data_IF_461286098788
#
_entry.id   IF_461286098788
#
_cell.length_a   1.000
_cell.length_b   1.000
_cell.length_c   1.000
_cell.angle_alpha   90.00
_cell.angle_beta   90.00
_cell.angle_gamma   90.00
#
_symmetry.space_group_name_H-M   'P 1'
#
loop_
_entity.id
_entity.type
_entity.pdbx_description
1 polymer ?
#
# COMPACT_ATOMS: atom_id res chain seq x y z
N UNK A 1 19.14 35.31 53.17
CA UNK A 1 19.73 35.10 51.80
C UNK A 1 19.07 33.35 51.36
N UNK A 2 18.01 33.69 50.71
CA UNK A 2 17.96 32.57 50.26
C UNK A 2 17.84 32.29 48.79
N UNK A 3 18.79 31.47 48.08
CA UNK A 3 18.91 30.28 46.75
C UNK A 3 18.10 29.85 46.26
N UNK A 4 17.26 30.88 44.99
CA UNK A 4 16.18 30.41 44.06
C UNK A 4 16.97 29.21 43.24
N UNK A 5 16.32 27.52 43.81
CA UNK A 5 16.86 27.19 42.67
C UNK A 5 15.80 26.80 41.91
N UNK A 6 16.07 27.18 40.62
CA UNK A 6 14.80 26.69 39.36
C UNK A 6 15.08 25.55 38.83
N UNK A 7 14.15 24.86 38.89
CA UNK A 7 14.48 23.09 37.89
C UNK A 7 13.92 24.11 36.63
N UNK A 8 14.85 23.47 36.25
CA UNK A 8 15.39 23.54 34.03
C UNK A 8 14.03 22.22 34.09
N UNK A 9 13.35 22.57 33.61
CA UNK A 9 12.19 21.49 32.87
C UNK A 9 13.04 21.10 31.32
N UNK A 10 13.63 20.27 31.35
CA UNK A 10 13.94 19.27 30.60
C UNK A 10 12.90 18.36 29.62
N UNK A 11 11.96 18.97 29.23
CA UNK A 11 10.95 18.46 28.56
C UNK A 11 11.31 17.30 27.38
N UNK A 12 11.70 16.49 27.54
CA UNK A 12 12.04 15.42 26.17
C UNK A 12 11.64 15.47 25.34
N UNK A 13 12.30 16.11 24.19
CA UNK A 13 12.17 15.78 22.87
C UNK A 13 12.01 13.88 22.89
N UNK A 14 10.64 13.35 23.01
CA UNK A 14 11.15 12.02 22.47
C UNK A 14 10.81 12.05 21.28
N UNK A 15 11.49 11.43 20.05
CA UNK A 15 11.14 11.08 18.84
C UNK A 15 9.57 9.89 19.05
N UNK A 16 8.80 10.83 18.52
CA UNK A 16 7.50 10.38 18.27
C UNK A 16 7.52 8.99 17.20
N UNK A 17 7.16 7.67 18.20
CA UNK A 17 7.41 6.24 17.38
C UNK A 17 6.09 6.33 17.04
N UNK A 18 5.48 6.51 15.63
CA UNK A 18 4.65 6.76 14.68
C UNK A 18 3.89 5.29 15.13
N UNK A 19 2.71 5.03 15.70
CA UNK A 19 2.18 3.70 16.20
C UNK A 19 2.45 2.75 14.35
N UNK A 20 2.80 1.71 14.48
CA UNK A 20 2.75 0.81 13.45
C UNK A 20 1.26 0.63 12.73
N UNK A 21 1.19 1.09 11.62
CA UNK A 21 -0.42 0.66 11.46
C UNK A 21 -0.91 -0.71 10.80
N UNK A 22 -2.25 -1.82 10.93
CA UNK A 22 -2.02 -3.12 10.64
C UNK A 22 -3.73 -2.25 9.69
N UNK A 23 -3.67 -2.53 8.86
CA UNK A 23 -4.66 -2.86 7.39
C UNK A 23 -5.13 -3.82 7.15
N UNK A 24 -6.77 -3.45 6.75
CA UNK A 24 -7.26 -5.36 5.96
C UNK A 24 -8.13 -4.84 4.84
N UNK A 25 -7.71 -4.69 3.46
CA UNK A 25 -8.61 -4.31 2.58
C UNK A 25 -8.80 -5.57 1.74
N UNK A 26 -10.39 -5.00 0.91
CA UNK A 26 -11.20 -6.24 0.33
C UNK A 26 -11.10 -5.48 -1.17
N UNK A 27 -10.98 -6.17 -2.13
CA UNK A 27 -11.23 -5.44 -3.62
C UNK A 27 -11.79 -6.40 -4.71
N UNK A 28 -12.77 -5.43 -5.95
CA UNK A 28 -12.61 -6.09 -7.21
C UNK A 28 -11.85 -5.43 -8.36
N UNK A 29 -11.71 -6.20 -8.79
CA UNK A 29 -11.18 -6.35 -10.50
C UNK A 29 -11.72 -6.17 -11.64
N UNK A 30 -11.73 -5.32 -12.80
CA UNK A 30 -12.71 -5.63 -14.16
C UNK A 30 -11.58 -6.25 -14.56
N UNK A 31 -10.91 -7.29 -15.63
CA UNK A 31 -9.68 -7.48 -16.17
C UNK A 31 -9.74 -6.48 -17.34
N UNK A 32 -8.56 -6.02 -17.46
CA UNK A 32 -8.15 -5.39 -19.01
C UNK A 32 -7.51 -5.74 -20.06
N UNK A 33 -6.84 -6.67 -19.00
CA UNK A 33 -5.59 -7.42 -19.98
C UNK A 33 -5.28 -8.56 -19.49
N UNK A 34 -6.30 -9.91 -19.86
CA UNK A 34 -6.21 -10.70 -19.68
C UNK A 34 -5.30 -12.37 -20.13
N UNK A 35 -5.03 -13.27 -19.13
CA UNK A 35 -3.75 -14.33 -19.46
C UNK A 35 -4.37 -15.43 -19.24
N UNK A 36 -4.53 -16.69 -20.13
CA UNK A 36 -4.84 -17.73 -20.36
C UNK A 36 -6.34 -17.57 -20.74
N UNK A 37 -6.87 -18.36 -19.08
CA UNK A 37 -8.46 -18.67 -19.39
C UNK A 37 -9.36 -17.48 -18.31
N UNK A 38 -7.93 -16.27 -17.81
CA UNK A 38 -9.02 -15.17 -17.20
C UNK A 38 -8.81 -14.16 -18.65
N UNK A 39 -9.93 -13.95 -19.31
CA UNK A 39 -10.53 -12.95 -20.41
C UNK A 39 -10.56 -11.43 -19.93
N UNK A 40 -10.32 -10.30 -20.65
CA UNK A 40 -10.86 -9.05 -20.62
C UNK A 40 -12.25 -9.38 -20.40
N UNK A 41 -12.78 -8.32 -19.14
CA UNK A 41 -13.79 -8.69 -18.88
C UNK A 41 -14.39 -9.06 -17.92
N UNK A 42 -14.09 -10.15 -17.58
CA UNK A 42 -13.64 -11.09 -16.53
C UNK A 42 -13.68 -10.04 -14.64
N UNK A 43 -14.40 -10.60 -13.80
CA UNK A 43 -14.58 -10.40 -12.72
C UNK A 43 -13.74 -11.38 -12.19
N UNK A 44 -12.41 -10.98 -10.60
CA UNK A 44 -11.97 -11.28 -9.94
C UNK A 44 -11.84 -10.05 -8.78
N UNK A 45 -11.88 -10.94 -7.62
CA UNK A 45 -12.13 -10.54 -6.16
C UNK A 45 -10.94 -10.59 -5.63
N UNK A 46 -10.63 -9.99 -4.82
CA UNK A 46 -9.07 -10.24 -3.84
C UNK A 46 -8.93 -9.90 -2.77
N UNK A 47 -8.08 -9.74 -1.59
CA UNK A 47 -8.15 -9.58 -0.02
C UNK A 47 -6.58 -9.36 -0.19
N UNK A 48 -6.53 -8.43 1.44
CA UNK A 48 -4.96 -8.61 1.60
C UNK A 48 -5.03 -7.93 3.25
N UNK A 49 -3.95 -8.16 3.72
CA UNK A 49 -3.86 -7.50 4.89
C UNK A 49 -2.31 -7.15 5.25
N UNK A 50 -1.94 -5.61 5.61
CA UNK A 50 -0.53 -5.30 6.00
C UNK A 50 -0.24 -4.45 7.18
N UNK A 51 1.04 -4.50 7.65
CA UNK A 51 0.92 -3.83 9.09
C UNK A 51 2.51 -3.11 8.19
N UNK A 52 2.41 -1.53 9.00
CA UNK A 52 3.27 -0.53 8.13
C UNK A 52 4.58 -0.96 9.42
N UNK A 53 5.66 -1.26 9.03
CA UNK A 53 7.13 -1.35 10.27
C UNK A 53 7.19 0.13 10.82
N UNK A 54 6.56 1.15 10.30
CA UNK A 54 7.47 2.70 10.80
C UNK A 54 8.57 3.11 10.10
N UNK A 55 9.29 2.17 9.40
CA UNK A 55 10.45 2.93 8.24
C UNK A 55 10.11 3.34 6.87
N UNK A 56 10.39 4.08 6.56
CA UNK A 56 10.29 4.77 5.41
C UNK A 56 11.68 5.03 4.46
N UNK A 57 11.53 4.91 2.86
CA UNK A 57 12.47 5.27 2.09
C UNK A 57 12.04 6.14 1.23
N UNK A 58 13.23 7.27 0.88
CA UNK A 58 12.52 8.10 -0.24
C UNK A 58 13.10 7.29 -1.47
N UNK A 59 11.52 7.18 -2.58
CA UNK A 59 12.17 6.87 -3.56
C UNK A 59 12.39 8.18 -4.87
N UNK A 60 11.65 7.51 -6.07
CA UNK A 60 12.10 9.05 -7.22
C UNK A 60 10.89 9.28 -7.42
N UNK A 61 10.60 10.29 -7.77
CA UNK A 61 9.63 11.65 -8.14
C UNK A 61 8.97 11.83 -6.86
N UNK A 62 9.75 12.38 -6.08
CA UNK A 62 8.92 12.67 -4.41
C UNK A 62 7.93 11.38 -3.53
N UNK A 63 8.25 10.36 -4.52
CA UNK A 63 7.70 9.45 -3.57
C UNK A 63 8.32 8.73 -2.25
N UNK A 64 7.55 8.49 -1.40
CA UNK A 64 7.66 7.76 -0.36
C UNK A 64 7.47 6.23 -0.08
N UNK A 65 8.33 5.27 0.32
CA UNK A 65 8.64 4.25 0.16
C UNK A 65 7.98 3.41 1.89
N UNK A 66 6.87 3.16 2.40
CA UNK A 66 6.82 2.98 3.60
C UNK A 66 6.87 1.54 3.82
N UNK A 67 7.84 1.36 4.71
CA UNK A 67 8.07 -0.20 4.38
C UNK A 67 6.91 -1.11 5.18
N UNK A 68 6.40 -2.61 4.66
CA UNK A 68 5.52 -3.10 5.37
C UNK A 68 5.32 -4.42 5.39
N UNK A 69 4.85 -5.46 5.88
CA UNK A 69 4.55 -6.54 6.11
C UNK A 69 3.47 -7.52 6.37
N UNK A 70 2.74 -7.91 5.26
CA UNK A 70 1.65 -8.39 4.58
C UNK A 70 1.47 -9.38 3.79
N UNK A 71 0.52 -9.62 3.46
CA UNK A 71 -0.09 -10.41 2.32
C UNK A 71 -1.36 -10.06 1.33
N UNK A 72 -1.19 -10.03 0.05
CA UNK A 72 -2.43 -9.77 -1.09
C UNK A 72 -2.04 -10.98 -1.30
N UNK A 73 -3.73 -11.09 -1.93
CA UNK A 73 -4.55 -12.38 -2.58
C UNK A 73 -5.32 -12.23 -4.13
N UNK A 74 -5.33 -12.60 -4.95
CA UNK A 74 -6.21 -12.31 -5.97
C UNK A 74 -7.39 -14.04 -6.36
N UNK A 75 -8.25 -14.18 -6.63
CA UNK A 75 -9.23 -15.08 -6.69
C UNK A 75 -8.71 -16.51 -5.39
N UNK A 76 -8.58 -17.70 -5.91
CA UNK A 76 -8.77 -18.94 -5.09
C UNK A 76 -7.00 -19.32 -5.17
N UNK A 77 -6.16 -18.38 -5.53
CA UNK A 77 -4.62 -19.30 -5.93
C UNK A 77 -3.66 -18.05 -6.11
N UNK A 78 -3.94 -17.11 -5.93
CA UNK A 78 -2.62 -15.80 -6.60
C UNK A 78 -2.45 -15.20 -4.99
N UNK A 79 -1.16 -15.46 -4.52
CA UNK A 79 -0.87 -14.57 -3.33
C UNK A 79 0.72 -14.17 -3.53
N UNK A 80 0.59 -13.19 -2.69
CA UNK A 80 2.45 -12.55 -2.48
C UNK A 80 2.63 -12.00 -0.88
N UNK A 81 3.78 -11.43 -0.90
CA UNK A 81 3.98 -10.71 0.42
C UNK A 81 3.79 -9.11 -0.25
N UNK A 82 3.09 -8.78 0.77
CA UNK A 82 2.97 -6.82 1.02
C UNK A 82 4.23 -6.49 1.74
N UNK A 83 5.35 -5.95 0.87
CA UNK A 83 6.24 -5.34 1.32
C UNK A 83 6.38 -3.63 1.62
N UNK A 84 5.66 -3.09 0.70
CA UNK A 84 5.67 -1.73 0.90
C UNK A 84 4.34 -1.29 0.46
N UNK A 85 3.64 -0.35 1.22
CA UNK A 85 2.78 1.08 0.51
C UNK A 85 3.76 2.30 -0.08
N UNK A 86 3.41 2.42 -0.84
CA UNK A 86 4.17 3.71 -1.55
C UNK A 86 3.36 5.01 -1.75
N UNK A 87 3.60 6.50 -1.51
CA UNK A 87 2.64 7.43 -1.60
C UNK A 87 3.44 8.13 -1.93
N UNK A 88 2.97 9.61 -2.81
CA UNK A 88 3.93 10.52 -3.63
C UNK A 88 3.58 12.00 -2.36
N UNK A 89 4.14 12.62 -1.98
CA UNK A 89 4.44 14.34 -1.07
C UNK A 89 3.44 14.89 -2.19
N UNK A 90 2.97 15.88 -1.99
CA UNK A 90 1.87 16.55 -2.57
C UNK A 90 2.93 17.88 -3.36
N UNK A 91 2.51 17.54 -4.53
CA UNK A 91 3.28 18.26 -5.68
C UNK A 91 2.47 18.64 -6.98
N UNK A 92 3.21 19.13 -8.01
CA UNK A 92 2.73 19.23 -9.12
C UNK A 92 2.27 18.60 -9.57
N UNK A 93 2.36 17.28 -9.20
CA UNK A 93 1.82 15.68 -10.05
C UNK A 93 0.80 14.94 -9.43
N UNK A 94 -0.11 14.60 -10.07
CA UNK A 94 -1.32 13.62 -9.28
C UNK A 94 -0.85 12.90 -8.19
N UNK A 95 -1.05 13.01 -7.38
CA UNK A 95 -1.06 12.01 -6.11
C UNK A 95 -1.47 10.43 -6.33
N UNK A 96 0.01 9.61 -5.80
CA UNK A 96 -0.45 8.24 -5.99
C UNK A 96 -0.46 7.55 -4.59
N UNK A 97 -1.08 6.24 -4.63
CA UNK A 97 -0.79 5.85 -3.81
C UNK A 97 -0.87 4.54 -4.01
N UNK A 98 -0.06 3.30 -4.04
CA UNK A 98 0.08 2.01 -4.45
C UNK A 98 0.21 0.52 -2.61
N UNK A 99 -0.40 -0.16 -3.35
CA UNK A 99 0.09 -1.16 -2.30
C UNK A 99 1.18 -2.68 -3.22
N UNK A 100 2.30 -2.30 -2.53
CA UNK A 100 2.92 -3.40 -3.31
C UNK A 100 3.75 -5.08 -2.86
N UNK A 101 2.95 -5.97 -3.38
CA UNK A 101 3.45 -7.58 -2.89
C UNK A 101 4.50 -7.86 -3.91
N UNK A 102 5.41 -8.45 -3.50
CA UNK A 102 6.02 -9.64 -4.23
C UNK A 102 6.29 -10.86 -3.91
N UNK A 103 6.90 -11.81 -4.35
CA UNK A 103 7.32 -13.37 -4.37
C UNK A 103 5.75 -13.95 -4.25
N UNK A 104 5.41 -14.03 -5.70
CA UNK A 104 4.31 -13.66 -5.62
C UNK A 104 4.25 -15.30 -6.91
N UNK A 105 3.13 -16.10 -6.34
CA UNK A 105 2.89 -17.59 -6.26
C UNK A 105 1.64 -17.64 -6.69
N UNK A 106 1.33 -18.77 -7.19
CA UNK A 106 -0.04 -19.63 -7.97
C UNK A 106 -0.51 -19.17 -9.07
N UNK A 107 0.13 -18.49 -9.65
CA UNK A 107 -0.11 -18.28 -11.57
C UNK A 107 1.07 -18.85 -12.45
N UNK A 108 0.56 -19.55 -13.28
CA UNK A 108 1.41 -19.54 -14.88
C UNK A 108 0.72 -19.86 -15.62
N UNK A 109 1.43 -19.62 -16.71
CA UNK A 109 0.78 -19.70 -18.01
C UNK A 109 2.00 -19.54 -19.34
N UNK A 110 1.65 -20.85 -20.26
CA UNK A 110 2.38 -20.69 -21.34
C UNK A 110 3.42 -20.70 -21.16
N UNK A 111 3.99 -21.19 -20.14
CA UNK A 111 5.87 -22.31 -19.37
C UNK A 111 6.09 -20.46 -18.76
N UNK A 112 5.36 -19.35 -18.52
CA UNK A 112 5.60 -18.18 -17.44
C UNK A 112 5.15 -18.30 -16.09
N UNK A 113 5.88 -17.79 -14.94
CA UNK A 113 5.13 -17.67 -13.77
C UNK A 113 5.06 -16.44 -13.46
N UNK A 114 3.72 -15.69 -13.46
CA UNK A 114 3.28 -14.92 -12.88
C UNK A 114 4.34 -14.33 -11.53
N UNK A 115 5.36 -14.27 -11.42
CA UNK A 115 6.01 -14.41 -10.18
C UNK A 115 6.72 -12.53 -10.03
N UNK A 116 5.93 -11.62 -11.07
CA UNK A 116 6.75 -10.49 -10.72
C UNK A 116 5.74 -9.90 -9.89
N UNK A 117 6.02 -8.05 -9.47
CA UNK A 117 5.35 -8.15 -8.20
C UNK A 117 3.70 -8.11 -8.79
N UNK A 118 2.74 -8.20 -7.65
CA UNK A 118 1.23 -7.78 -7.46
C UNK A 118 1.20 -6.53 -6.45
N UNK A 119 0.73 -5.64 -7.68
CA UNK A 119 0.11 -4.34 -7.26
C UNK A 119 -1.24 -3.52 -7.89
N UNK A 120 -1.58 -2.79 -6.38
CA UNK A 120 -2.76 -1.87 -6.74
C UNK A 120 -2.10 -0.50 -6.83
N UNK A 121 -2.94 0.59 -7.46
CA UNK A 121 -2.03 2.03 -8.23
C UNK A 121 -3.04 2.05 -8.33
N UNK A 122 -3.56 3.53 -7.60
CA UNK A 122 -4.59 4.80 -6.71
C UNK A 122 -3.78 5.64 -7.24
N UNK A 123 -4.56 6.77 -8.13
CA UNK A 123 -4.55 8.12 -8.05
C UNK A 123 -5.35 9.05 -7.92
N UNK A 124 -5.13 10.18 -7.12
CA UNK A 124 -5.78 11.47 -6.63
C UNK A 124 -5.81 12.41 -7.62
N UNK A 125 -6.45 13.45 -7.30
CA UNK A 125 -5.93 14.69 -7.60
C UNK A 125 -4.96 15.90 -7.20
N UNK A 126 -4.17 16.24 -7.47
CA UNK A 126 -2.81 17.04 -6.91
C UNK A 126 -3.71 17.46 -5.20
N UNK A 127 -3.33 17.08 -3.71
CA UNK A 127 -3.59 17.36 -2.80
C UNK A 127 -4.50 16.63 -2.42
N UNK A 128 -4.80 15.38 -2.77
CA UNK A 128 -5.71 14.85 -2.22
C UNK A 128 -4.93 14.10 -1.04
N UNK A 129 -3.42 13.28 -1.12
CA UNK A 129 -2.78 13.00 0.42
C UNK A 129 -2.69 13.75 1.43
N UNK A 130 -2.84 14.00 2.51
CA UNK A 130 -2.76 15.43 3.16
C UNK A 130 -0.86 15.34 3.03
N UNK A 131 -0.63 14.60 3.09
CA UNK A 131 0.89 14.22 3.35
C UNK A 131 1.91 13.09 2.71
N UNK A 132 2.86 12.57 3.20
CA UNK A 132 3.59 11.81 2.25
C UNK A 132 2.93 10.70 3.48
N UNK A 133 2.11 10.47 4.29
CA UNK A 133 1.48 9.21 5.26
C UNK A 133 0.47 8.51 4.30
N UNK A 134 0.44 6.94 4.00
CA UNK A 134 -0.97 6.27 3.96
C UNK A 134 -1.99 6.57 4.45
N UNK A 135 -3.33 6.89 3.89
CA UNK A 135 -4.46 7.18 4.75
C UNK A 135 -5.09 6.25 5.72
N UNK A 136 -5.59 6.83 7.04
CA UNK A 136 -5.76 6.06 8.08
C UNK A 136 -7.25 5.57 7.47
N UNK A 137 -8.23 5.79 6.60
CA UNK A 137 -9.62 5.99 6.84
C UNK A 137 -10.56 5.47 4.98
N UNK A 138 -11.57 4.64 5.03
CA UNK A 138 -11.93 4.44 3.88
C UNK A 138 -12.03 5.43 2.99
N UNK A 139 -12.26 6.74 3.56
CA UNK A 139 -12.38 8.45 2.38
C UNK A 139 -11.27 8.39 1.77
N UNK A 140 -9.84 8.40 2.85
CA UNK A 140 -9.03 9.03 2.47
C UNK A 140 -8.13 7.82 0.96
N UNK A 141 -8.78 6.84 1.18
CA UNK A 141 -8.45 5.49 0.37
C UNK A 141 -9.10 6.26 -0.83
N UNK A 142 -11.07 6.34 -0.68
CA UNK A 142 -11.64 6.30 -1.79
C UNK A 142 -11.39 8.20 -2.67
N UNK A 143 -11.08 9.24 -1.83
CA UNK A 143 -10.16 9.93 -2.28
C UNK A 143 -9.37 10.11 -3.78
N UNK A 144 -8.73 9.04 -3.86
CA UNK A 144 -7.76 8.53 -4.75
C UNK A 144 -8.79 7.55 -5.95
N UNK A 145 -9.33 9.00 -6.45
CA UNK A 145 -10.26 8.65 -7.03
C UNK A 145 -10.35 8.60 -9.38
N UNK A 146 -8.83 8.99 -8.96
CA UNK A 146 -8.87 9.50 -10.78
C UNK A 146 -8.48 8.50 -11.59
N UNK A 147 -7.80 7.53 -11.19
CA UNK A 147 -7.37 6.02 -11.48
C UNK A 147 -7.12 5.07 -10.97
N UNK A 148 -7.83 4.18 -10.52
CA UNK A 148 -7.61 2.71 -10.02
C UNK A 148 -7.43 1.36 -10.37
N UNK A 149 -6.04 0.78 -10.60
CA UNK A 149 -5.36 -0.26 -11.67
C UNK A 149 -4.80 -1.47 -10.48
N UNK A 150 -5.04 -2.44 -11.34
CA UNK A 150 -4.20 -3.81 -10.76
C UNK A 150 -3.94 -4.21 -11.83
N UNK A 151 -2.21 -4.70 -11.29
CA UNK A 151 -1.27 -5.39 -12.06
C UNK A 151 -0.49 -6.34 -11.70
N UNK A 152 -0.85 -7.47 -12.06
CA UNK A 152 0.18 -8.46 -11.79
C UNK A 152 1.26 -8.90 -12.94
N UNK A 153 2.61 -8.95 -12.80
CA UNK A 153 3.95 -9.04 -13.95
C UNK A 153 4.24 -10.30 -13.79
N UNK A 154 4.29 -11.07 -15.34
CA UNK A 154 5.18 -12.24 -15.23
C UNK A 154 6.63 -11.61 -14.75
N UNK A 155 7.75 -13.03 -15.51
CA UNK A 155 8.78 -12.11 -15.46
C UNK A 155 9.11 -12.78 -16.93
N UNK A 156 9.11 -11.49 -17.37
CA UNK A 156 9.50 -11.01 -18.86
C UNK A 156 8.37 -9.65 -19.63
N UNK A 157 7.25 -9.88 -19.89
CA UNK A 157 6.63 -8.89 -20.89
C UNK A 157 5.13 -8.77 -20.48
N UNK A 158 5.14 -10.00 -19.89
CA UNK A 158 3.20 -10.44 -20.16
C UNK A 158 2.93 -9.74 -18.67
N UNK A 159 1.41 -9.47 -18.71
CA UNK A 159 0.82 -9.24 -17.28
C UNK A 159 -0.68 -9.30 -17.47
N UNK A 160 -1.50 -9.62 -15.99
CA UNK A 160 -2.48 -9.48 -15.96
C UNK A 160 -3.14 -8.15 -15.39
N UNK A 161 -3.41 -7.78 -15.87
CA UNK A 161 -4.15 -6.41 -16.04
C UNK A 161 -5.61 -5.94 -15.41
N UNK A 162 -6.16 -5.22 -14.30
CA UNK A 162 -7.32 -4.97 -14.44
C UNK A 162 -7.62 -3.34 -13.73
N UNK A 163 -8.77 -3.02 -14.07
CA UNK A 163 -9.28 -1.67 -13.35
C UNK A 163 -9.81 -1.89 -11.93
N UNK A 164 -9.34 -1.73 -10.86
CA UNK A 164 -10.53 -1.74 -9.36
C UNK A 164 -11.46 -0.97 -9.32
N UNK A 165 -12.35 -1.70 -9.68
CA UNK A 165 -14.47 -1.63 -9.44
C UNK A 165 -14.67 -1.39 -7.96
N UNK A 166 -13.81 -1.68 -6.81
CA UNK A 166 -14.37 -1.83 -5.57
C UNK A 166 -12.91 -1.91 -5.18
N UNK A 167 -12.83 -1.43 -3.47
CA UNK A 167 -11.86 -1.31 -2.58
C UNK A 167 -12.77 -0.88 -1.19
N UNK A 168 -12.47 -2.05 -0.44
CA UNK A 168 -12.96 -1.85 1.21
C UNK A 168 -11.93 -2.02 2.15
N UNK A 169 -11.12 -0.99 3.01
CA UNK A 169 -10.09 -1.10 3.68
C UNK A 169 -10.63 -0.10 5.44
N UNK A 170 -10.03 -1.04 6.19
CA UNK A 170 -9.91 -1.10 7.24
C UNK A 170 -8.70 -1.20 8.15
N UNK A 171 -8.21 -0.11 8.54
CA UNK A 171 -7.02 0.23 9.33
C UNK A 171 -7.04 0.33 11.04
N UNK A 172 -6.41 0.25 11.32
CA UNK A 172 -6.60 -0.26 13.10
C UNK A 172 -4.83 0.31 13.78
N UNK A 173 -4.90 1.45 14.44
CA UNK A 173 -3.49 1.74 15.34
C UNK A 173 -3.37 0.28 15.78
N UNK A 174 -1.54 0.06 15.68
CA UNK A 174 -1.11 -0.92 16.52
C UNK A 174 -0.53 -0.41 17.29
N UNK A 175 -0.75 -1.16 18.78
CA UNK A 175 -0.62 -0.84 19.65
C UNK A 175 0.95 -0.27 19.83
N UNK A 176 1.71 0.54 20.39
CA UNK A 176 3.03 0.88 20.59
C UNK A 176 4.09 -0.52 20.81
N UNK A 177 5.26 -1.36 20.48
CA UNK A 177 5.78 -2.36 20.80
C UNK A 177 6.73 -1.89 22.01
N UNK A 178 6.30 -2.44 22.60
CA UNK A 178 7.19 -2.07 24.35
C UNK A 178 8.11 -3.12 23.74
N UNK A 179 9.13 -2.58 22.88
CA UNK A 179 10.58 -3.23 23.49
C UNK A 179 10.81 -3.18 24.67
N UNK A 180 10.21 -4.37 25.82
CA UNK A 180 11.60 -4.91 27.04
C UNK A 180 13.15 -5.42 27.18
#
# INVERSE_FOLDING_TARGET
>A
MWARAFPILLAGLLPGVAPAQTCRFDYAIAVTQGVGEIRPGARMSGDGAFTLLGDRLQGEGDSTVHLARGEMRLGDGIRGEIWAIVTTAPGPAADLLGVYARDVEGMSFAGLDYAGPMLITLYGRIGTLAGDLPPLTQDGWDAMDLSRRFALHAQGYDRLAGDVTALAINCRDALPVRND
#
